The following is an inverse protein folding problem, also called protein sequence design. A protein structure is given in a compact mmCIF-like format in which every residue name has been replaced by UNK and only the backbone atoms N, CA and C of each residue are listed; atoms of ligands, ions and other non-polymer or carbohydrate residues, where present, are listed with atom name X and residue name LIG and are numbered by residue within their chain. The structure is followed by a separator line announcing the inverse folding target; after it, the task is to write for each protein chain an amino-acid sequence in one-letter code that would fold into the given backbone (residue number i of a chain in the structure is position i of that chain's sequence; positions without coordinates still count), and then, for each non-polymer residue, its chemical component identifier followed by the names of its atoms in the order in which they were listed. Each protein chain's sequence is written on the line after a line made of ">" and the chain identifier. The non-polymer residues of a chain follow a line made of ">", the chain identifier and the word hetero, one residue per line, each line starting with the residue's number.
data_IF_125512836119
#
_entry.id   IF_125512836119
#
_cell.length_a   1.000
_cell.length_b   1.000
_cell.length_c   1.000
_cell.angle_alpha   90.00
_cell.angle_beta   90.00
_cell.angle_gamma   90.00
#
_symmetry.space_group_name_H-M   'P 1'
#
loop_
_entity.id
_entity.type
_entity.pdbx_description
1 polymer ?
#
# COMPACT_ATOMS: atom_id res chain seq x y z
N UNK A 1 -57.38 -11.08 -24.29
CA UNK A 1 -56.03 -10.58 -24.36
C UNK A 1 -55.71 -12.32 -24.02
N UNK A 2 -54.73 -12.40 -24.68
CA UNK A 2 -54.03 -13.76 -25.17
C UNK A 2 -53.09 -14.07 -23.86
N UNK A 3 -53.39 -15.37 -23.69
CA UNK A 3 -52.48 -16.04 -22.36
C UNK A 3 -50.87 -16.08 -23.05
N UNK A 4 -50.41 -16.23 -24.23
CA UNK A 4 -49.16 -15.22 -24.78
C UNK A 4 -49.06 -14.04 -24.03
N UNK A 5 -49.63 -13.33 -24.07
CA UNK A 5 -49.37 -11.53 -23.76
C UNK A 5 -48.89 -11.60 -21.92
N UNK A 6 -49.97 -12.43 -21.21
CA UNK A 6 -49.80 -12.82 -19.99
C UNK A 6 -48.53 -13.59 -19.19
N UNK A 7 -48.28 -14.62 -20.01
CA UNK A 7 -46.93 -15.13 -19.90
C UNK A 7 -45.34 -14.79 -20.25
N UNK A 8 -45.50 -13.61 -20.92
CA UNK A 8 -44.55 -12.79 -21.41
C UNK A 8 -44.79 -11.61 -20.63
N UNK A 9 -45.57 -10.89 -20.29
CA UNK A 9 -45.65 -10.12 -18.97
C UNK A 9 -44.98 -10.64 -17.61
N UNK A 10 -45.39 -12.07 -17.43
CA UNK A 10 -44.83 -12.02 -15.91
C UNK A 10 -43.49 -13.04 -16.18
N UNK A 11 -42.84 -13.06 -17.68
CA UNK A 11 -41.41 -13.54 -17.61
C UNK A 11 -40.93 -12.04 -17.40
N UNK A 12 -41.27 -10.70 -18.01
CA UNK A 12 -40.59 -10.11 -17.60
C UNK A 12 -40.51 -8.90 -16.69
N UNK A 13 -41.86 -9.79 -15.39
CA UNK A 13 -41.55 -8.94 -13.99
C UNK A 13 -40.28 -9.76 -13.48
N UNK A 14 -40.62 -11.16 -13.74
CA UNK A 14 -39.13 -12.08 -12.81
C UNK A 14 -37.84 -11.66 -13.29
N UNK A 15 -37.75 -11.17 -14.55
CA UNK A 15 -36.35 -11.13 -14.93
C UNK A 15 -36.13 -9.42 -14.36
N UNK A 16 -37.53 -8.94 -14.44
CA UNK A 16 -36.93 -7.60 -14.08
C UNK A 16 -36.68 -7.52 -12.37
N UNK A 17 -37.22 -8.67 -11.46
CA UNK A 17 -36.68 -8.48 -10.21
C UNK A 17 -35.73 -9.52 -9.82
N UNK A 18 -35.43 -9.97 -10.68
CA UNK A 18 -34.15 -10.66 -10.56
C UNK A 18 -33.02 -10.07 -10.87
N UNK A 19 -33.06 -8.97 -11.78
CA UNK A 19 -32.06 -7.71 -12.29
C UNK A 19 -32.20 -6.98 -10.65
N UNK A 20 -32.87 -6.48 -10.55
CA UNK A 20 -33.33 -5.59 -9.49
C UNK A 20 -32.44 -6.12 -8.00
N UNK A 21 -32.81 -7.55 -7.70
CA UNK A 21 -32.37 -8.52 -6.33
C UNK A 21 -30.78 -8.46 -6.49
N UNK A 22 -30.50 -8.57 -7.89
CA UNK A 22 -29.21 -8.87 -7.99
C UNK A 22 -27.76 -7.36 -8.07
N UNK A 23 -28.72 -6.23 -8.61
CA UNK A 23 -28.48 -5.02 -8.22
C UNK A 23 -28.48 -4.17 -6.64
N UNK A 24 -29.30 -4.49 -5.99
CA UNK A 24 -29.28 -4.35 -4.43
C UNK A 24 -27.99 -5.39 -3.60
N UNK A 25 -27.99 -6.57 -4.29
CA UNK A 25 -26.80 -7.66 -4.03
C UNK A 25 -25.45 -7.27 -4.02
N UNK A 26 -25.19 -6.58 -5.38
CA UNK A 26 -23.89 -5.82 -5.51
C UNK A 26 -23.73 -4.28 -4.76
N UNK A 27 -24.92 -3.86 -4.45
CA UNK A 27 -25.16 -2.24 -3.48
C UNK A 27 -24.25 -2.55 -2.34
N UNK A 28 -23.95 -3.99 -1.62
CA UNK A 28 -23.01 -4.22 -0.46
C UNK A 28 -21.98 -4.07 -0.94
N UNK A 29 -21.23 -2.67 -1.55
CA UNK A 29 -20.19 -1.87 -1.34
C UNK A 29 -19.38 -2.54 0.36
N UNK A 30 -18.21 -3.19 0.61
CA UNK A 30 -17.55 -3.18 1.40
C UNK A 30 -17.62 -1.73 2.17
N UNK A 31 -18.38 -1.44 3.16
CA UNK A 31 -18.69 -0.02 3.95
C UNK A 31 -17.79 -0.35 4.98
N UNK A 32 -16.44 0.33 5.26
CA UNK A 32 -15.34 0.18 6.64
C UNK A 32 -16.20 0.15 7.53
N UNK A 33 -16.32 -1.26 8.02
CA UNK A 33 -17.70 -1.17 9.02
C UNK A 33 -16.96 -0.47 10.72
N UNK A 34 -16.27 -0.11 10.80
CA UNK A 34 -15.33 0.93 11.56
C UNK A 34 -15.00 2.40 11.18
N UNK A 35 -15.54 3.11 12.51
CA UNK A 35 -15.68 4.95 12.56
C UNK A 35 -14.00 5.03 13.44
N UNK A 36 -13.54 5.33 13.35
CA UNK A 36 -12.19 6.23 14.78
C UNK A 36 -13.01 6.90 15.60
N UNK A 37 -12.52 6.16 16.70
CA UNK A 37 -12.94 6.84 18.03
C UNK A 37 -12.64 7.97 18.51
N UNK A 38 -13.09 8.77 19.67
CA UNK A 38 -12.31 9.79 19.85
C UNK A 38 -11.18 10.23 20.34
N UNK A 39 -11.19 8.96 20.78
CA UNK A 39 -9.15 8.99 21.33
C UNK A 39 -8.10 9.07 19.69
N UNK A 40 -8.77 8.98 18.17
CA UNK A 40 -8.47 8.83 17.05
C UNK A 40 -6.82 8.10 16.94
N UNK A 41 -6.04 8.16 17.96
CA UNK A 41 -4.50 7.64 17.21
C UNK A 41 -4.26 5.72 18.01
N UNK A 42 -5.70 6.03 18.41
CA UNK A 42 -5.36 3.94 18.83
C UNK A 42 -7.02 4.09 19.10
N UNK A 43 -7.37 2.52 18.26
CA UNK A 43 -8.85 2.31 17.90
C UNK A 43 -8.65 0.56 18.26
N UNK A 44 -8.85 -0.19 19.46
CA UNK A 44 -8.68 -1.37 19.20
C UNK A 44 -10.14 -1.87 19.65
N UNK A 45 -10.71 -2.22 18.11
CA UNK A 45 -12.23 -2.57 17.41
C UNK A 45 -11.83 -4.04 18.34
N UNK A 46 -10.57 -4.69 18.35
CA UNK A 46 -10.64 -6.21 18.88
C UNK A 46 -10.97 -6.74 20.68
N UNK A 47 -10.47 -5.59 20.92
CA UNK A 47 -10.35 -5.58 22.14
C UNK A 47 -9.15 -6.50 23.25
N UNK A 48 -8.03 -6.32 22.49
CA UNK A 48 -6.44 -6.74 22.70
C UNK A 48 -5.41 -6.02 23.12
N UNK A 49 -5.59 -4.76 23.58
CA UNK A 49 -4.68 -3.75 23.98
C UNK A 49 -5.30 -3.82 25.32
N UNK A 50 -4.23 -2.99 26.09
CA UNK A 50 -4.30 -2.75 27.68
C UNK A 50 -4.48 -1.66 27.70
N UNK A 51 -5.36 -0.64 28.56
CA UNK A 51 -5.79 0.68 28.42
C UNK A 51 -4.29 1.11 28.92
N UNK A 52 -3.69 0.47 29.25
CA UNK A 52 -2.15 1.21 29.47
C UNK A 52 -1.34 1.36 28.03
N UNK A 53 -1.43 0.69 27.25
CA UNK A 53 -1.04 0.23 25.95
C UNK A 53 -1.40 1.86 25.20
N UNK A 54 -2.85 1.85 25.26
CA UNK A 54 -3.44 2.62 24.42
C UNK A 54 -3.36 4.20 24.88
N UNK A 55 -3.00 4.40 26.01
CA UNK A 55 -3.42 5.77 26.59
C UNK A 55 -1.42 6.21 25.92
N UNK A 56 -0.25 5.23 25.90
CA UNK A 56 0.53 5.43 25.50
C UNK A 56 1.03 5.71 24.27
N UNK A 57 0.04 5.45 23.28
CA UNK A 57 -0.29 5.29 22.16
C UNK A 57 -0.61 6.55 21.77
N UNK A 58 -1.59 7.08 22.43
CA UNK A 58 -2.49 8.46 22.55
C UNK A 58 -1.26 9.72 22.72
N UNK A 59 -0.74 9.81 23.83
CA UNK A 59 0.36 10.55 24.17
C UNK A 59 1.31 10.40 23.20
N UNK A 60 2.27 9.38 22.49
CA UNK A 60 2.86 9.47 21.55
C UNK A 60 2.11 9.79 20.17
N UNK A 61 1.47 9.93 19.84
CA UNK A 61 0.55 10.34 18.56
C UNK A 61 0.25 11.71 18.63
N UNK A 62 -0.05 11.90 19.70
CA UNK A 62 -0.26 13.84 19.79
C UNK A 62 0.86 14.21 19.66
N UNK A 63 1.85 13.67 20.02
CA UNK A 63 3.80 14.68 20.61
C UNK A 63 4.07 14.76 19.42
N UNK A 64 3.89 13.19 18.30
CA UNK A 64 4.27 13.25 17.36
C UNK A 64 3.23 14.08 16.04
N UNK A 65 2.24 14.26 16.41
CA UNK A 65 1.07 15.47 15.52
C UNK A 65 1.84 16.65 15.78
N UNK A 66 1.57 17.10 16.99
CA UNK A 66 2.27 18.63 17.27
C UNK A 66 3.31 18.81 16.93
N UNK A 67 4.58 17.81 16.82
CA UNK A 67 6.04 18.26 15.99
C UNK A 67 6.38 18.03 15.37
N UNK A 68 5.70 17.01 14.44
CA UNK A 68 6.13 17.19 12.72
C UNK A 68 4.57 17.16 12.16
N UNK A 69 3.22 17.10 12.28
CA UNK A 69 1.84 17.02 11.62
C UNK A 69 1.44 15.63 11.23
N UNK A 70 2.34 14.95 11.71
CA UNK A 70 2.36 13.74 11.06
C UNK A 70 1.46 12.91 11.86
N UNK A 71 0.35 12.05 10.91
CA UNK A 71 -0.60 11.00 12.15
C UNK A 71 -0.38 9.72 11.92
N UNK A 72 0.06 9.26 12.79
CA UNK A 72 0.05 7.66 13.10
C UNK A 72 -1.13 7.11 14.03
N UNK A 73 -1.66 6.43 13.34
CA UNK A 73 -2.87 5.66 13.93
C UNK A 73 -2.75 4.06 13.89
N UNK A 74 -3.07 3.66 15.33
CA UNK A 74 -2.85 2.18 15.72
C UNK A 74 -4.72 1.71 15.19
N UNK A 75 -4.49 0.50 14.69
CA UNK A 75 -5.89 -0.26 14.37
C UNK A 75 -5.41 -1.40 15.09
N UNK A 76 -6.34 -2.23 15.53
CA UNK A 76 -6.80 -3.35 15.96
C UNK A 76 -8.34 -3.86 14.83
N UNK A 77 -8.50 -4.67 14.61
CA UNK A 77 -9.74 -5.69 13.80
C UNK A 77 -10.12 -6.89 14.33
N UNK A 78 -11.18 -7.37 14.58
CA UNK A 78 -11.25 -8.90 14.64
C UNK A 78 -10.72 -10.04 13.33
N UNK A 79 -10.99 -9.53 12.14
CA UNK A 79 -11.15 -9.62 10.85
C UNK A 79 -11.43 -9.03 9.91
N UNK A 80 -10.72 -9.42 9.00
CA UNK A 80 -10.84 -8.41 7.69
C UNK A 80 -11.94 -8.50 6.85
N UNK A 81 -13.05 -9.79 7.32
CA UNK A 81 -14.30 -9.89 6.81
C UNK A 81 -13.67 -10.83 4.94
N UNK A 82 -12.78 -11.24 4.89
CA UNK A 82 -12.14 -11.45 3.20
C UNK A 82 -11.73 -10.49 2.32
N UNK A 83 -11.80 -9.34 2.96
CA UNK A 83 -10.49 -8.69 2.07
C UNK A 83 -8.95 -8.99 2.42
N UNK A 84 -8.71 -8.47 1.77
CA UNK A 84 -7.04 -8.65 1.66
C UNK A 84 -6.48 -7.27 3.12
N UNK A 85 -5.34 -7.57 3.69
CA UNK A 85 -4.89 -6.65 4.27
C UNK A 85 -4.61 -5.45 3.80
N UNK A 86 -4.16 -5.50 2.92
CA UNK A 86 -3.56 -4.11 1.46
C UNK A 86 -4.57 -3.32 1.43
N UNK A 87 -6.08 -4.50 0.78
CA UNK A 87 -6.75 -3.15 0.38
C UNK A 87 -7.75 -3.33 1.32
N UNK A 88 -7.76 -3.82 3.01
CA UNK A 88 -8.62 -3.22 3.77
C UNK A 88 -8.01 -2.28 4.85
N UNK A 89 -6.79 -2.31 4.87
CA UNK A 89 -5.73 -0.88 5.01
C UNK A 89 -5.78 0.43 4.28
N UNK A 90 -6.07 0.36 3.42
CA UNK A 90 -6.13 1.26 2.56
C UNK A 90 -7.12 1.82 2.40
N UNK A 91 -8.38 0.88 2.56
CA UNK A 91 -10.00 1.88 2.20
C UNK A 91 -9.89 2.60 3.90
N UNK A 92 -9.53 1.80 4.70
CA UNK A 92 -9.85 2.36 6.02
C UNK A 92 -8.78 3.62 6.21
N UNK A 93 -7.73 3.93 6.28
CA UNK A 93 -6.81 4.80 5.75
C UNK A 93 -7.60 6.34 5.40
N UNK A 94 -7.87 5.92 4.07
CA UNK A 94 -8.72 7.23 3.24
C UNK A 94 -10.20 7.07 3.46
N UNK A 95 -11.03 6.35 3.91
CA UNK A 95 -11.91 6.60 4.73
C UNK A 95 -11.98 7.74 6.06
N UNK A 96 -10.81 7.47 6.66
CA UNK A 96 -10.83 7.89 8.05
C UNK A 96 -10.10 9.25 7.52
N UNK A 97 -9.45 9.77 6.56
CA UNK A 97 -8.58 11.04 5.90
C UNK A 97 -7.42 10.97 7.23
N UNK A 98 -6.74 9.93 7.25
CA UNK A 98 -5.31 9.85 8.44
C UNK A 98 -4.50 10.58 7.14
N UNK A 99 -4.07 11.24 8.08
CA UNK A 99 -2.84 12.56 7.31
C UNK A 99 -3.39 13.63 6.81
N UNK A 100 -2.26 14.40 7.14
CA UNK A 100 -3.14 15.97 5.90
C UNK A 100 -2.65 15.74 4.38
N UNK A 101 -3.92 16.34 3.71
CA UNK A 101 -3.95 16.10 2.15
C UNK A 101 -3.32 16.55 1.54
N UNK A 102 -2.50 17.78 1.93
CA UNK A 102 -1.57 18.87 1.07
C UNK A 102 -0.09 17.70 0.99
N UNK A 103 -0.24 17.26 2.34
CA UNK A 103 1.31 16.64 2.69
C UNK A 103 1.48 15.09 2.70
N UNK A 104 0.13 14.05 2.68
CA UNK A 104 0.26 13.01 2.51
C UNK A 104 0.79 12.18 3.39
N UNK A 105 1.20 13.17 4.82
CA UNK A 105 1.69 12.32 5.91
C UNK A 105 1.41 11.66 6.90
N UNK A 106 0.17 10.55 6.32
CA UNK A 106 -0.63 9.61 7.62
C UNK A 106 0.40 8.34 7.19
N UNK A 107 -0.13 7.64 8.63
CA UNK A 107 0.82 5.91 8.87
C UNK A 107 -0.59 5.37 9.58
N UNK A 108 -0.86 4.17 9.23
CA UNK A 108 -1.92 3.08 9.32
C UNK A 108 -0.86 2.42 10.04
N UNK A 109 -1.36 1.66 11.26
CA UNK A 109 -0.60 0.78 11.64
C UNK A 109 -1.61 -0.22 12.07
N UNK A 110 -2.46 -1.58 11.40
CA UNK A 110 -3.37 -2.44 11.54
C UNK A 110 -2.74 -3.85 11.95
N UNK A 111 -3.36 -4.38 12.96
CA UNK A 111 -3.57 -5.87 13.29
C UNK A 111 -4.74 -6.46 13.28
N UNK A 112 -4.96 -7.53 12.33
CA UNK A 112 -5.98 -8.24 12.05
C UNK A 112 -5.79 -9.32 12.90
N UNK A 113 -7.11 -10.14 14.19
CA UNK A 113 -5.88 -10.71 14.77
C UNK A 113 -6.76 -12.22 14.15
N UNK A 114 -7.51 -12.66 13.34
CA UNK A 114 -8.40 -13.75 13.25
C UNK A 114 -7.45 -14.00 12.32
N UNK A 115 -6.97 -13.33 11.04
CA UNK A 115 -5.96 -13.52 9.94
C UNK A 115 -4.77 -13.44 10.45
N UNK A 116 -4.45 -13.16 11.34
CA UNK A 116 -2.84 -12.96 11.99
C UNK A 116 -2.22 -12.35 10.74
N UNK A 117 -2.63 -11.01 10.62
CA UNK A 117 -1.85 -10.05 9.79
C UNK A 117 -1.57 -8.86 10.46
N UNK A 118 -0.72 -8.70 9.79
CA UNK A 118 -0.07 -7.11 10.18
C UNK A 118 -0.07 -6.12 8.85
N UNK A 119 -0.52 -5.19 9.02
CA UNK A 119 0.31 -4.10 7.81
C UNK A 119 0.41 -2.23 8.67
N UNK A 120 1.50 -2.15 8.28
CA UNK A 120 1.83 -1.06 8.17
C UNK A 120 1.80 0.17 6.66
N UNK A 121 0.51 1.14 6.43
CA UNK A 121 0.44 1.71 5.58
C UNK A 121 0.61 3.04 5.53
N UNK A 122 1.73 3.73 4.64
CA UNK A 122 2.53 4.70 4.67
C UNK A 122 1.81 5.69 3.45
N UNK A 123 2.14 7.02 3.83
CA UNK A 123 1.08 7.81 2.76
C UNK A 123 1.98 8.47 2.01
N UNK A 124 1.98 9.02 1.16
CA UNK A 124 3.27 9.00 -0.11
C UNK A 124 4.25 9.89 0.53
N UNK A 125 3.74 11.09 1.14
CA UNK A 125 4.57 11.84 1.94
C UNK A 125 5.43 11.16 2.58
N UNK A 126 5.98 10.20 3.10
CA UNK A 126 6.64 9.47 4.33
C UNK A 126 6.78 8.43 3.90
N UNK A 127 6.94 7.98 2.33
CA UNK A 127 7.71 6.63 1.63
C UNK A 127 9.37 7.20 1.72
N UNK A 128 9.89 8.23 1.57
CA UNK A 128 11.29 8.46 2.32
C UNK A 128 11.68 8.22 3.82
N UNK A 129 10.73 8.43 4.34
CA UNK A 129 11.29 8.35 5.98
C UNK A 129 11.24 6.47 6.12
N UNK A 130 9.88 5.65 5.66
CA UNK A 130 9.31 4.93 6.07
C UNK A 130 9.15 4.11 4.38
N UNK A 131 10.20 3.65 4.18
CA UNK A 131 10.07 2.93 2.44
C UNK A 131 10.06 1.52 3.01
N UNK A 132 9.26 0.73 2.13
CA UNK A 132 8.90 -0.63 2.45
C UNK A 132 9.80 -1.20 2.75
N UNK A 133 11.00 -1.53 2.53
CA UNK A 133 12.46 -2.25 3.48
C UNK A 133 12.33 -1.89 4.92
N UNK A 134 12.31 -0.84 5.40
CA UNK A 134 12.25 -0.23 6.38
C UNK A 134 10.58 -0.88 7.17
N UNK A 135 9.78 -0.27 6.96
CA UNK A 135 8.70 -0.87 7.15
C UNK A 135 8.55 -2.36 7.69
N UNK A 136 8.66 -2.79 6.89
CA UNK A 136 9.19 -4.37 6.70
C UNK A 136 10.24 -5.20 8.05
N UNK A 137 11.33 -4.30 8.30
CA UNK A 137 12.13 -4.21 9.59
C UNK A 137 11.34 -4.09 10.76
N UNK A 138 10.54 -3.31 10.71
CA UNK A 138 10.08 -2.57 12.10
C UNK A 138 9.38 -3.59 12.07
N UNK A 139 8.44 -4.01 11.25
CA UNK A 139 7.46 -5.20 11.67
C UNK A 139 7.84 -6.67 12.35
N UNK A 140 9.06 -6.88 11.45
CA UNK A 140 9.62 -7.99 11.60
C UNK A 140 10.79 -8.23 13.49
N UNK A 141 11.31 -6.99 13.71
CA UNK A 141 12.16 -6.14 14.99
C UNK A 141 11.22 -6.82 15.99
N UNK A 142 10.14 -5.27 15.77
CA UNK A 142 9.34 -4.98 16.91
C UNK A 142 7.96 -5.33 17.07
N UNK A 143 7.73 -6.30 16.40
CA UNK A 143 6.14 -6.30 16.48
C UNK A 143 5.81 -7.80 16.54
N UNK A 144 6.45 -8.89 15.15
CA UNK A 144 5.95 -9.96 14.85
C UNK A 144 6.44 -11.03 16.31
N UNK A 145 7.45 -10.63 17.07
CA UNK A 145 7.84 -11.67 17.96
C UNK A 145 6.85 -11.52 18.94
N UNK A 146 6.20 -10.42 19.61
CA UNK A 146 5.46 -10.34 20.43
C UNK A 146 3.78 -11.01 19.92
N UNK A 147 3.54 -10.62 19.10
CA UNK A 147 2.28 -10.89 18.10
C UNK A 147 2.55 -12.52 18.14
N UNK A 148 3.32 -13.06 17.39
CA UNK A 148 3.67 -14.38 17.35
C UNK A 148 2.96 -15.39 19.19
N UNK A 149 3.43 -14.54 20.19
CA UNK A 149 2.88 -14.69 21.46
C UNK A 149 1.85 -14.40 21.92
N UNK A 150 1.10 -13.77 20.86
CA UNK A 150 -0.62 -13.49 21.48
C UNK A 150 -0.42 -11.73 22.25
N UNK A 151 0.70 -11.99 22.24
CA UNK A 151 0.93 -10.00 23.48
C UNK A 151 1.30 -9.25 22.16
N UNK A 152 -0.61 -9.12 22.02
CA UNK A 152 -0.60 -7.50 20.94
C UNK A 152 -0.63 -6.34 21.44
N UNK A 153 -0.46 -6.19 22.99
CA UNK A 153 -0.08 -4.68 23.66
C UNK A 153 1.35 -4.48 23.56
N UNK A 154 2.32 -5.49 23.35
CA UNK A 154 3.53 -5.37 23.51
C UNK A 154 3.85 -5.11 22.34
N UNK A 155 3.47 -5.89 20.75
CA UNK A 155 3.57 -5.88 19.64
C UNK A 155 3.90 -4.18 18.84
N UNK A 156 1.96 -4.25 19.36
CA UNK A 156 1.74 -3.09 18.81
C UNK A 156 2.46 -1.16 19.47
N UNK A 157 2.94 -1.43 20.60
CA UNK A 157 3.25 -0.19 21.30
C UNK A 157 5.08 0.00 20.81
N UNK A 158 5.77 -1.71 20.78
CA UNK A 158 6.76 -1.75 20.19
C UNK A 158 6.99 -1.28 18.46
N UNK A 159 6.07 -1.62 18.15
CA UNK A 159 6.10 -0.71 16.31
C UNK A 159 5.66 0.71 16.15
N UNK A 160 4.77 1.38 17.25
CA UNK A 160 4.26 2.26 16.56
C UNK A 160 5.52 3.28 17.54
N UNK A 161 6.14 2.85 18.29
CA UNK A 161 7.36 3.52 18.72
C UNK A 161 8.33 3.77 18.00
N UNK A 162 8.79 2.08 17.03
CA UNK A 162 10.06 2.03 16.03
C UNK A 162 9.44 2.97 14.96
N UNK A 163 7.84 3.08 14.46
CA UNK A 163 7.30 4.27 13.57
C UNK A 163 7.55 5.87 13.67
N UNK A 164 7.47 5.74 15.30
CA UNK A 164 7.66 7.34 15.26
C UNK A 164 8.80 7.79 15.79
N UNK A 165 9.96 6.75 15.81
CA UNK A 165 11.40 7.07 15.75
C UNK A 165 11.93 7.19 14.51
N UNK A 166 11.13 6.54 13.15
CA UNK A 166 12.24 7.08 12.24
C UNK A 166 11.39 8.35 11.48
N UNK A 167 10.68 8.41 11.59
CA UNK A 167 9.85 9.83 11.55
C UNK A 167 10.34 11.33 12.46
N UNK A 168 10.48 11.14 13.29
CA UNK A 168 11.06 12.11 14.56
C UNK A 168 12.53 12.34 13.56
N UNK A 169 13.29 10.78 12.96
CA UNK A 169 14.71 11.51 12.68
C UNK A 169 14.47 12.00 11.49
N UNK A 170 13.73 11.64 10.16
CA UNK A 170 13.26 11.95 9.04
C UNK A 170 13.49 13.82 9.14
N UNK A 171 12.78 14.12 10.20
CA UNK A 171 11.87 15.34 10.69
C UNK A 171 13.08 16.33 11.32
N UNK A 172 14.49 15.20 11.60
CA UNK A 172 15.53 15.82 12.17
C UNK A 172 14.98 16.24 13.97
N UNK A 173 14.12 16.10 14.88
CA UNK A 173 13.80 16.02 16.16
C UNK A 173 14.35 14.75 17.06
N UNK A 174 15.17 15.10 17.66
CA UNK A 174 15.58 14.34 18.70
C UNK A 174 14.56 13.98 20.07
N UNK A 175 14.17 12.24 19.94
CA UNK A 175 13.39 12.03 20.28
C UNK A 175 14.26 11.17 21.78
N UNK A 176 14.68 10.99 22.75
CA UNK A 176 15.55 10.83 23.56
C UNK A 176 15.17 9.50 23.64
N UNK A 177 13.75 9.36 24.35
CA UNK A 177 13.23 7.98 24.56
C UNK A 177 12.67 7.19 24.00
N UNK A 178 13.04 7.97 21.84
CA UNK A 178 12.92 6.75 21.05
C UNK A 178 13.99 6.47 20.36
N UNK A 179 15.00 6.27 21.42
CA UNK A 179 16.68 6.37 21.03
C UNK A 179 17.00 4.46 20.51
N UNK A 180 15.84 3.77 21.31
CA UNK A 180 16.56 2.62 20.91
C UNK A 180 15.52 1.66 19.54
N UNK A 181 14.75 2.55 19.39
CA UNK A 181 13.79 1.89 17.93
C UNK A 181 14.58 2.30 16.34
N UNK A 182 15.99 2.27 16.64
CA UNK A 182 16.50 2.62 15.12
C UNK A 182 16.60 1.47 14.59
N UNK A 183 15.63 1.51 13.33
CA UNK A 183 15.33 0.17 12.37
C UNK A 183 17.20 0.08 12.19
N UNK A 184 17.84 -1.21 12.50
CA UNK A 184 18.52 -1.55 12.29
C UNK A 184 19.21 -1.24 10.82
N UNK A 185 19.89 -0.55 11.00
CA UNK A 185 20.61 -0.32 9.20
C UNK A 185 21.65 -1.08 9.01
N UNK A 186 21.43 -2.47 9.63
CA UNK A 186 22.11 -3.47 8.93
C UNK A 186 21.21 -3.91 7.45
N UNK A 187 21.45 -3.25 6.47
CA UNK A 187 21.70 -3.93 5.10
C UNK A 187 22.33 -5.67 5.90
N UNK A 188 21.67 -6.04 6.22
CA UNK A 188 21.73 -7.24 6.18
C UNK A 188 21.81 -7.38 4.23
N UNK A 189 22.38 -7.04 3.49
CA UNK A 189 23.44 -7.98 2.48
C UNK A 189 23.28 -9.05 2.49
N UNK A 190 22.15 -9.66 2.59
CA UNK A 190 22.05 -10.87 2.39
C UNK A 190 22.91 -11.53 1.74
N UNK A 191 23.98 -12.24 2.25
CA UNK A 191 24.84 -12.73 1.66
C UNK A 191 24.54 -13.12 0.27
N UNK A 192 25.30 -11.97 -0.75
CA UNK A 192 25.29 -11.76 -1.80
C UNK A 192 26.80 -12.40 -1.49
N UNK A 193 26.80 -13.73 -1.90
CA UNK A 193 28.08 -14.65 -2.39
C UNK A 193 28.35 -13.83 -2.97
N UNK A 194 29.77 -12.99 -2.65
CA UNK A 194 30.53 -12.46 -3.08
C UNK A 194 31.05 -13.64 -4.51
N UNK A 195 30.12 -13.72 -5.71
CA UNK A 195 30.21 -14.43 -6.96
C UNK A 195 31.46 -14.37 -6.89
N UNK A 196 32.40 -15.31 -6.66
CA UNK A 196 33.62 -15.24 -7.37
C UNK A 196 34.17 -14.61 -8.61
N UNK A 197 34.75 -13.52 -8.29
CA UNK A 197 36.04 -13.00 -9.47
C UNK A 197 35.88 -13.74 -10.35
N UNK A 198 35.98 -14.78 -10.09
CA UNK A 198 36.17 -16.32 -11.16
C UNK A 198 35.22 -16.25 -12.01
N UNK A 199 33.80 -15.89 -12.21
CA UNK A 199 32.58 -15.97 -12.49
C UNK A 199 32.66 -14.57 -13.81
N UNK A 200 33.10 -13.77 -13.28
CA UNK A 200 33.24 -12.72 -14.14
C UNK A 200 34.24 -12.96 -15.11
N UNK A 201 35.01 -13.70 -15.06
CA UNK A 201 36.20 -14.23 -15.90
C UNK A 201 35.67 -15.34 -16.97
N UNK A 202 35.14 -15.81 -16.40
CA UNK A 202 34.14 -17.31 -17.20
C UNK A 202 33.53 -16.16 -17.97
N UNK A 203 32.53 -15.38 -18.01
CA UNK A 203 31.35 -14.68 -19.07
C UNK A 203 32.60 -14.14 -20.32
N UNK A 204 33.25 -13.61 -20.10
CA UNK A 204 34.27 -13.88 -21.96
C UNK A 204 34.55 -14.51 -22.93
N UNK A 205 35.27 -15.79 -21.53
CA UNK A 205 35.59 -17.01 -22.02
C UNK A 205 34.52 -17.54 -22.64
N UNK A 206 33.17 -18.25 -22.07
CA UNK A 206 31.62 -18.28 -22.42
C UNK A 206 31.35 -18.02 -23.65
N UNK A 207 31.31 -16.50 -23.83
CA UNK A 207 31.47 -15.92 -25.22
C UNK A 207 32.16 -15.98 -26.54
N UNK A 208 33.63 -16.29 -26.05
CA UNK A 208 34.23 -16.66 -27.23
C UNK A 208 33.84 -18.14 -27.62
N UNK A 209 33.67 -18.89 -26.70
CA UNK A 209 33.59 -20.52 -27.33
C UNK A 209 32.04 -20.62 -27.56
N UNK A 210 31.29 -20.22 -27.04
CA UNK A 210 29.83 -19.68 -27.73
C UNK A 210 30.00 -18.91 -29.32
N UNK A 211 30.78 -18.47 -29.55
CA UNK A 211 31.23 -18.03 -31.10
C UNK A 211 32.18 -18.70 -31.70
N UNK A 212 32.96 -19.70 -31.19
CA UNK A 212 33.35 -20.47 -31.71
C UNK A 212 33.16 -21.60 -32.03
N UNK A 213 31.90 -21.86 -31.24
CA UNK A 213 30.93 -23.04 -32.03
C UNK A 213 30.20 -22.58 -33.02
N UNK A 214 29.46 -21.42 -33.05
CA UNK A 214 29.07 -20.95 -34.14
C UNK A 214 29.81 -20.59 -35.20
N UNK A 215 30.69 -21.13 -35.18
CA UNK A 215 31.61 -20.75 -36.41
C UNK A 215 31.76 -21.72 -37.03
N UNK A 216 31.76 -22.73 -36.04
CA UNK A 216 32.32 -24.04 -36.46
C UNK A 216 30.98 -24.86 -37.10
N UNK A 217 30.09 -24.12 -36.30
CA UNK A 217 28.23 -24.98 -36.93
C UNK A 217 28.09 -23.92 -38.38
N UNK A 218 28.68 -23.04 -38.83
CA UNK A 218 28.28 -22.21 -39.75
C UNK A 218 28.98 -22.33 -40.88
N UNK A 219 30.15 -23.55 -40.91
CA UNK A 219 30.96 -23.52 -41.88
C UNK A 219 30.15 -24.91 -43.05
N UNK A 220 29.42 -24.75 -42.56
CA UNK A 220 28.56 -25.90 -43.01
C UNK A 220 27.48 -26.11 -44.10
N UNK A 221 26.80 -24.84 -43.97
CA UNK A 221 25.58 -24.44 -44.69
C UNK A 221 25.53 -23.53 -44.74
N UNK A 222 25.59 -22.93 -46.26
CA UNK A 222 25.42 -21.15 -46.17
C UNK A 222 23.36 -21.01 -46.11
N UNK A 223 23.53 -20.23 -45.05
CA UNK A 223 22.53 -19.55 -44.49
C UNK A 223 22.04 -17.77 -45.05
N UNK A 224 21.82 -17.13 -46.05
CA UNK A 224 21.59 -16.18 -46.24
C UNK A 224 21.21 -15.06 -45.17
N UNK A 225 22.27 -14.33 -44.66
CA UNK A 225 21.75 -13.73 -43.47
C UNK A 225 21.22 -11.83 -43.97
N UNK A 226 20.98 -12.01 -45.05
CA UNK A 226 20.87 -10.58 -45.96
C UNK A 226 19.25 -9.93 -46.52
N UNK A 227 18.34 -10.26 -45.50
CA UNK A 227 17.21 -10.09 -45.47
C UNK A 227 16.54 -9.78 -44.25
N UNK A 228 16.74 -8.55 -43.56
CA UNK A 228 16.39 -8.10 -42.76
C UNK A 228 17.12 -6.55 -42.24
N UNK A 229 17.60 -6.06 -43.61
CA UNK A 229 17.65 -4.64 -43.01
C UNK A 229 17.74 -4.28 -44.93
N UNK A 230 16.71 -3.95 -45.34
CA UNK A 230 15.94 -3.09 -46.36
C UNK A 230 14.23 -2.81 -46.69
N UNK A 231 14.02 -1.48 -45.45
CA UNK A 231 12.76 -1.12 -46.04
C UNK A 231 12.83 0.02 -46.89
N UNK A 232 11.73 -0.01 -48.10
CA UNK A 232 11.58 1.23 -48.92
C UNK A 232 11.37 2.57 -48.27
N UNK A 233 11.99 3.49 -48.65
CA UNK A 233 11.49 4.91 -48.99
C UNK A 233 10.45 4.67 -49.66
N UNK A 234 9.23 5.22 -48.99
CA UNK A 234 8.05 6.01 -49.69
C UNK A 234 8.16 7.59 -49.42
N UNK A 235 7.21 8.31 -50.48
CA UNK A 235 7.58 9.48 -50.38
C UNK A 235 6.60 10.47 -49.49
N UNK A 236 7.45 11.57 -49.57
CA UNK A 236 6.91 13.10 -48.76
C UNK A 236 5.23 13.37 -49.06
N UNK A 237 4.51 13.90 -48.45
CA UNK A 237 3.30 14.77 -48.96
C UNK A 237 2.93 14.86 -47.54
N UNK A 238 2.57 16.36 -46.88
CA UNK A 238 2.11 17.57 -47.12
C UNK A 238 1.39 17.69 -46.33
N UNK A 239 1.44 18.36 -45.37
CA UNK A 239 0.11 19.49 -44.52
C UNK A 239 -0.61 19.08 -43.39
N UNK A 240 -1.09 20.22 -42.76
CA UNK A 240 -2.29 19.45 -41.71
C UNK A 240 -2.04 20.05 -40.12
N UNK A 241 -1.68 21.54 -40.10
CA UNK A 241 -2.22 22.22 -38.52
C UNK A 241 -3.26 21.37 -38.33
N UNK A 242 -3.92 21.69 -37.01
CA UNK A 242 -4.44 21.50 -36.03
C UNK A 242 -4.12 21.49 -34.42
N UNK A 243 -4.73 22.51 -34.20
CA UNK A 243 -4.53 22.95 -32.45
C UNK A 243 -5.57 22.27 -32.24
N UNK A 244 -6.05 21.69 -30.80
CA UNK A 244 -6.83 21.67 -30.40
C UNK A 244 -6.48 21.53 -28.99
N UNK A 245 -6.61 22.55 -28.33
CA UNK A 245 -6.62 23.48 -27.06
C UNK A 245 -7.82 22.64 -26.27
N UNK A 246 -7.56 21.97 -24.87
CA UNK A 246 -8.83 21.75 -24.43
C UNK A 246 -8.83 22.03 -23.07
N UNK A 247 -8.76 22.66 -21.90
CA UNK A 247 -8.99 22.32 -20.38
C UNK A 247 -10.24 22.01 -19.80
N UNK A 248 -9.76 21.39 -19.19
CA UNK A 248 -10.76 20.97 -18.33
C UNK A 248 -10.60 21.55 -17.21
N UNK A 249 -10.89 22.40 -16.30
CA UNK A 249 -11.01 23.38 -15.31
C UNK A 249 -12.46 22.18 -14.75
N UNK A 250 -12.59 21.69 -13.99
CA UNK A 250 -14.06 21.28 -13.07
C UNK A 250 -13.64 21.27 -11.53
N UNK A 251 -13.99 22.68 -10.95
CA UNK A 251 -13.68 22.37 -9.44
C UNK A 251 -15.21 21.91 -9.09
N UNK A 252 -15.33 20.93 -8.04
CA UNK A 252 -16.75 20.87 -7.23
C UNK A 252 -16.05 20.97 -5.87
N UNK A 253 -16.57 22.09 -5.55
CA UNK A 253 -16.40 22.29 -3.86
C UNK A 253 -17.74 21.87 -3.43
N UNK A 254 -17.62 21.08 -2.55
CA UNK A 254 -18.36 19.93 -1.12
C UNK A 254 -18.32 20.59 -0.07
N UNK A 255 -19.65 20.90 0.49
CA UNK A 255 -19.25 22.10 1.51
C UNK A 255 -19.18 21.12 2.62
N UNK A 256 -19.22 22.31 3.62
CA UNK A 256 -18.68 21.76 5.02
C UNK A 256 -19.62 20.97 5.71
N UNK A 257 -20.33 20.12 6.67
CA UNK A 257 -20.95 19.67 7.52
C UNK A 257 -19.58 20.39 9.06
N UNK A 258 -20.01 21.24 9.75
CA UNK A 258 -19.61 21.62 10.96
C UNK A 258 -20.14 20.54 12.33
N UNK A 259 -19.72 20.14 13.30
CA UNK A 259 -20.20 19.98 14.43
C UNK A 259 -19.26 18.75 15.58
N UNK A 260 -18.88 19.25 15.96
CA UNK A 260 -18.63 18.36 16.98
C UNK A 260 -17.17 18.29 17.06
N UNK A 261 -16.10 18.31 18.15
CA UNK A 261 -14.77 18.58 18.76
C UNK A 261 -14.24 16.93 18.37
N UNK A 262 -13.98 16.55 17.27
CA UNK A 262 -13.11 14.94 16.94
C UNK A 262 -12.00 15.79 16.30
N UNK A 263 -10.97 15.07 16.59
CA UNK A 263 -10.09 14.84 15.42
C UNK A 263 -10.23 14.35 14.39
N UNK A 264 -10.53 15.09 13.25
CA UNK A 264 -10.67 14.52 12.14
C UNK A 264 -9.26 14.67 11.36
N UNK A 265 -9.31 13.29 10.92
CA UNK A 265 -7.76 13.43 9.64
C UNK A 265 -8.31 14.54 8.82
N UNK A 266 -6.81 14.99 8.49
CA UNK A 266 -7.23 15.57 6.95
C UNK A 266 -7.24 15.62 5.64
N UNK A 267 -7.51 14.16 5.55
CA UNK A 267 -7.35 13.31 3.78
C UNK A 267 -6.57 13.18 3.45
N UNK A 268 -5.17 12.70 4.22
CA UNK A 268 -4.26 12.29 3.25
C UNK A 268 -4.37 11.25 2.06
N UNK A 269 -3.40 10.89 1.05
CA UNK A 269 -4.03 9.64 0.36
C UNK A 269 -2.89 8.77 0.58
N UNK A 270 -3.06 7.65 0.43
CA UNK A 270 -2.38 6.22 0.65
C UNK A 270 -2.40 5.74 -0.57
N UNK A 271 -1.35 4.98 -1.50
CA UNK A 271 -1.20 4.23 -2.32
C UNK A 271 -0.77 3.00 -2.49
N UNK A 272 -0.71 2.57 -1.53
CA UNK A 272 -0.16 1.15 -1.04
C UNK A 272 1.21 1.03 -0.75
N UNK A 273 2.05 2.61 -0.49
CA UNK A 273 3.50 1.99 0.39
C UNK A 273 3.29 1.65 1.58
N UNK A 274 4.21 0.74 2.69
CA UNK A 274 4.57 0.43 3.61
C UNK A 274 4.92 -1.15 3.63
N UNK A 275 4.43 -2.31 4.40
CA UNK A 275 4.53 -3.60 4.36
C UNK A 275 3.45 -4.40 4.56
N UNK A 276 3.50 -5.70 4.29
CA UNK A 276 2.44 -6.89 5.25
C UNK A 276 2.95 -7.96 5.78
N UNK A 277 2.73 -8.54 7.02
CA UNK A 277 3.22 -9.71 7.89
C UNK A 277 2.19 -10.71 8.07
N UNK A 278 2.30 -12.09 8.13
CA UNK A 278 1.49 -12.78 9.01
C UNK A 278 2.67 -12.62 10.46
N UNK A 279 2.15 -13.66 11.49
CA UNK A 279 2.16 -14.07 12.84
C UNK A 279 2.19 -14.99 13.25
#
# INVERSE_FOLDING_TARGET
>A
MNNVQRILKRVLACTAAIVLAVTLCLAAAAEVAYQPTAQFFVNDFADVLSAQTEQEIVELGRALQQQTGVQAVAVTVPSLGGQSVEDYAIDLANSWGIGQAEEDNGVLILIAVEERKLRVEVGLGLEGALPDGKTGRIMDEYMTPSLRQNDYSTGMLEGYKAVASQIYQEYGIEAPELSGYEASNNQNTGNRQDIPTVLTLISPIALVILLLILRLVSHGRGFPFFWFFGGPRGPRGGGGNDTFGGGFSGGIGGGGFGGGGGFSGGGGSFGGGGGSRGF
#
